data_IF_649073864247
#
_entry.id   IF_649073864247
#
_cell.length_a   1.000
_cell.length_b   1.000
_cell.length_c   1.000
_cell.angle_alpha   90.00
_cell.angle_beta   90.00
_cell.angle_gamma   90.00
#
_symmetry.space_group_name_H-M   'P 1'
#
loop_
_entity.id
_entity.type
_entity.pdbx_description
1 polymer ?
#
# COMPACT_ATOMS: atom_id res chain seq x y z
N UNK A 1 13.62 13.48 -82.10
CA UNK A 1 14.30 13.93 -80.81
C UNK A 1 13.58 13.36 -80.02
N UNK A 2 14.40 11.95 -79.38
CA UNK A 2 14.14 11.06 -78.47
C UNK A 2 14.41 11.92 -77.15
N UNK A 3 13.44 12.02 -76.13
CA UNK A 3 14.16 12.31 -74.75
C UNK A 3 14.10 11.43 -74.07
N UNK A 4 15.34 11.00 -73.20
CA UNK A 4 15.54 9.74 -72.47
C UNK A 4 15.13 9.98 -70.81
N UNK A 5 14.02 9.48 -70.18
CA UNK A 5 14.56 9.69 -68.83
C UNK A 5 15.02 8.37 -68.15
N UNK A 6 16.02 9.29 -67.42
CA UNK A 6 16.59 8.69 -66.70
C UNK A 6 15.35 8.69 -65.38
N UNK A 7 14.97 7.60 -64.87
CA UNK A 7 14.32 7.44 -63.22
C UNK A 7 15.49 6.79 -62.47
N UNK A 8 15.83 7.52 -61.69
CA UNK A 8 16.43 7.40 -60.10
C UNK A 8 15.85 6.93 -59.18
N UNK A 9 16.36 5.41 -58.82
CA UNK A 9 15.69 4.96 -57.70
C UNK A 9 16.47 5.42 -56.15
N UNK A 10 16.05 5.67 -55.88
CA UNK A 10 16.33 6.25 -54.16
C UNK A 10 16.09 5.10 -53.14
N UNK A 11 16.97 4.60 -52.90
CA UNK A 11 17.13 3.20 -51.82
C UNK A 11 17.62 4.13 -50.34
N UNK A 12 16.49 3.60 -50.19
CA UNK A 12 15.75 4.27 -48.48
C UNK A 12 16.20 2.95 -47.69
N UNK A 13 17.27 3.79 -46.90
CA UNK A 13 18.19 2.76 -46.40
C UNK A 13 17.68 2.91 -44.73
N UNK A 14 16.41 1.68 -44.61
CA UNK A 14 15.79 1.88 -43.41
C UNK A 14 17.21 1.61 -42.36
N UNK A 15 17.29 2.32 -41.79
CA UNK A 15 18.32 2.12 -40.43
C UNK A 15 17.33 1.30 -39.18
N UNK A 16 17.52 0.16 -39.56
CA UNK A 16 17.09 -0.74 -38.32
C UNK A 16 17.84 -0.16 -36.86
N UNK A 17 17.04 0.69 -36.13
CA UNK A 17 17.69 1.02 -34.31
C UNK A 17 17.96 -0.44 -33.67
N UNK A 18 18.40 -0.81 -33.67
CA UNK A 18 18.94 -1.58 -32.55
C UNK A 18 18.54 -1.37 -31.37
N UNK A 19 17.20 -1.96 -31.05
CA UNK A 19 16.86 -2.03 -29.48
C UNK A 19 17.79 -2.43 -29.06
N UNK A 20 18.92 -1.86 -27.49
CA UNK A 20 19.52 -2.30 -26.80
C UNK A 20 18.74 -3.42 -26.20
N UNK A 21 19.59 -4.99 -26.12
CA UNK A 21 18.62 -5.77 -25.09
C UNK A 21 18.66 -4.81 -23.83
N UNK A 22 17.22 -5.44 -23.62
CA UNK A 22 17.04 -5.13 -21.95
C UNK A 22 17.60 -5.21 -21.31
N UNK A 23 18.19 -4.35 -20.14
CA UNK A 23 19.52 -4.35 -19.05
C UNK A 23 18.65 -3.72 -17.71
N UNK A 24 19.25 -4.10 -16.44
CA UNK A 24 18.55 -2.89 -15.30
C UNK A 24 20.42 -2.38 -14.80
N UNK A 25 20.69 -0.99 -14.37
CA UNK A 25 21.42 -0.59 -14.22
C UNK A 25 21.25 0.10 -12.52
N UNK A 26 22.22 -0.71 -11.63
CA UNK A 26 22.11 -0.36 -10.72
C UNK A 26 23.24 1.18 -9.97
N UNK A 27 23.25 2.07 -10.06
CA UNK A 27 24.27 3.30 -9.46
C UNK A 27 24.00 2.84 -7.89
N UNK A 28 25.31 2.10 -7.57
CA UNK A 28 25.59 2.05 -5.76
C UNK A 28 26.19 3.38 -5.20
N UNK A 29 26.31 4.52 -5.90
CA UNK A 29 27.10 5.67 -5.39
C UNK A 29 26.20 6.84 -5.47
N UNK A 30 25.12 6.54 -5.94
CA UNK A 30 24.02 7.37 -6.29
C UNK A 30 22.73 6.81 -5.31
N UNK A 31 22.88 7.64 -4.12
CA UNK A 31 21.80 7.74 -3.03
C UNK A 31 20.77 8.39 -3.71
N UNK A 32 19.14 8.14 -3.86
CA UNK A 32 18.21 8.84 -4.57
C UNK A 32 16.90 9.24 -3.14
N UNK A 33 17.37 8.59 -1.92
CA UNK A 33 16.47 8.90 -0.66
C UNK A 33 16.23 7.79 0.23
N UNK A 34 15.24 7.35 0.68
CA UNK A 34 15.38 6.24 1.83
C UNK A 34 13.67 5.44 1.42
N UNK A 35 14.10 3.55 1.43
CA UNK A 35 12.72 3.39 1.00
C UNK A 35 11.85 3.40 2.82
N UNK A 36 10.79 3.89 2.17
CA UNK A 36 9.30 4.36 2.64
C UNK A 36 8.82 2.88 3.16
N UNK A 37 8.98 2.04 4.35
CA UNK A 37 8.78 0.68 4.49
C UNK A 37 7.13 0.89 4.74
N UNK A 38 6.44 1.71 5.34
CA UNK A 38 5.15 1.89 5.27
C UNK A 38 3.91 2.02 4.26
N UNK A 39 5.13 1.61 2.84
CA UNK A 39 4.28 1.29 1.90
C UNK A 39 3.72 -0.30 1.51
N UNK A 40 4.62 -0.88 2.84
CA UNK A 40 4.14 -2.15 2.61
C UNK A 40 3.38 -2.47 4.48
N UNK A 41 2.58 -1.87 4.62
CA UNK A 41 1.49 -1.20 5.93
C UNK A 41 0.67 -2.61 5.14
N UNK A 42 -0.43 -2.82 6.24
CA UNK A 42 -1.49 -3.49 5.93
C UNK A 42 -3.05 -3.06 6.84
N UNK A 43 -3.98 -3.56 6.52
CA UNK A 43 -5.47 -3.41 7.00
C UNK A 43 -5.54 -4.83 7.49
N UNK A 44 -6.24 -4.45 8.93
CA UNK A 44 -6.81 -5.76 9.51
C UNK A 44 -7.89 -5.99 8.71
N UNK A 45 -8.61 -5.33 8.37
CA UNK A 45 -9.81 -5.75 7.75
C UNK A 45 -11.25 -5.77 8.51
N UNK A 46 -12.14 -4.78 8.40
CA UNK A 46 -13.22 -4.91 9.98
C UNK A 46 -14.28 -6.19 10.09
N UNK A 47 -14.46 -7.20 9.59
CA UNK A 47 -15.48 -7.79 9.19
C UNK A 47 -14.43 -8.96 10.43
N UNK A 48 -13.21 -9.95 10.60
CA UNK A 48 -12.92 -10.79 10.31
C UNK A 48 -12.45 -11.23 12.14
N UNK A 49 -12.52 -10.35 12.95
CA UNK A 49 -11.40 -10.44 14.50
C UNK A 49 -10.23 -11.50 13.78
N UNK A 50 -9.72 -11.40 12.49
CA UNK A 50 -8.63 -12.11 12.45
C UNK A 50 -7.44 -12.43 13.15
N UNK A 51 -7.18 -10.97 13.78
CA UNK A 51 -5.78 -10.85 14.43
C UNK A 51 -5.92 -11.26 15.62
N UNK A 52 -6.99 -11.63 16.37
CA UNK A 52 -7.26 -12.20 17.47
C UNK A 52 -7.35 -14.04 17.16
N UNK A 53 -7.25 -14.41 15.84
CA UNK A 53 -7.36 -15.70 15.98
C UNK A 53 -5.53 -16.43 16.05
N UNK A 54 -5.21 -17.61 16.75
CA UNK A 54 -4.23 -17.55 17.11
C UNK A 54 -3.06 -18.82 15.68
N UNK A 55 -3.64 -19.14 15.24
CA UNK A 55 -3.60 -19.17 13.68
C UNK A 55 -2.60 -17.70 13.08
N UNK A 56 -3.56 -17.22 12.91
CA UNK A 56 -3.22 -15.81 12.11
C UNK A 56 -2.18 -14.97 12.78
N UNK A 57 -2.22 -15.31 14.44
CA UNK A 57 -0.75 -14.10 15.04
C UNK A 57 0.36 -15.33 14.49
N UNK A 58 0.41 -16.30 15.13
CA UNK A 58 1.26 -17.40 14.42
C UNK A 58 1.81 -17.12 12.97
N UNK A 59 1.44 -16.77 12.09
CA UNK A 59 0.98 -16.57 10.77
C UNK A 59 2.10 -15.29 10.39
N UNK A 60 1.89 -14.08 11.07
CA UNK A 60 2.36 -12.38 11.43
C UNK A 60 3.84 -13.16 12.19
N UNK A 61 4.21 -13.86 12.86
CA UNK A 61 5.11 -13.69 13.56
C UNK A 61 6.22 -13.19 12.39
N UNK A 62 7.33 -12.70 12.77
CA UNK A 62 8.19 -12.18 11.97
C UNK A 62 8.37 -11.62 10.50
N UNK A 63 7.11 -11.53 10.31
CA UNK A 63 6.54 -10.51 9.65
C UNK A 63 6.67 -8.95 9.76
N UNK A 64 7.36 -8.26 9.09
CA UNK A 64 7.49 -7.00 9.35
C UNK A 64 5.99 -6.17 9.08
N UNK A 65 5.52 -5.30 10.14
CA UNK A 65 4.04 -4.68 9.63
C UNK A 65 4.58 -2.86 10.37
N UNK A 66 5.05 -2.23 9.11
CA UNK A 66 5.33 -1.02 9.34
C UNK A 66 4.31 0.16 9.76
N UNK A 67 3.28 -0.23 9.00
CA UNK A 67 1.81 0.31 9.30
C UNK A 67 0.51 -0.63 9.58
N UNK A 68 0.16 -0.58 10.43
CA UNK A 68 -1.15 -1.46 10.40
C UNK A 68 -2.62 -0.58 10.75
N UNK A 69 -3.05 -0.39 9.54
CA UNK A 69 -4.79 0.03 10.43
C UNK A 69 -5.70 -0.63 10.93
N UNK A 70 -6.02 -0.15 12.24
CA UNK A 70 -7.00 -0.80 12.84
C UNK A 70 -8.58 -0.30 12.56
N UNK A 71 -9.19 -1.12 12.18
CA UNK A 71 -10.62 -0.64 11.65
C UNK A 71 -11.72 -1.22 12.51
N UNK A 72 -13.02 -0.19 12.16
CA UNK A 72 -14.25 -0.05 13.08
C UNK A 72 -14.13 0.15 14.28
N UNK A 73 -13.11 0.59 14.59
CA UNK A 73 -13.31 0.98 16.40
C UNK A 73 -14.36 1.48 17.14
N UNK A 74 -15.15 2.48 16.64
CA UNK A 74 -16.54 2.75 17.39
C UNK A 74 -17.41 2.16 17.22
N UNK A 75 -17.39 0.66 15.85
CA UNK A 75 -18.35 0.01 15.79
C UNK A 75 -18.10 -1.38 17.11
N UNK A 76 -18.71 -2.11 18.17
CA UNK A 76 -18.50 -3.20 18.79
C UNK A 76 -17.85 -4.60 18.11
N UNK A 77 -17.69 -4.42 17.01
CA UNK A 77 -16.98 -5.54 16.01
C UNK A 77 -15.79 -5.04 15.76
N UNK A 78 -14.07 -5.90 15.67
CA UNK A 78 -14.40 -7.06 16.40
C UNK A 78 -14.20 -7.14 17.76
N UNK A 79 -13.51 -5.43 18.30
CA UNK A 79 -13.34 -5.07 19.61
C UNK A 79 -14.15 -5.60 20.55
N UNK A 80 -15.29 -5.68 20.52
CA UNK A 80 -16.22 -5.07 21.79
C UNK A 80 -15.99 -4.26 22.75
N UNK A 81 -15.35 -2.77 21.66
CA UNK A 81 -15.11 -2.02 22.48
C UNK A 81 -15.86 -1.28 23.93
N UNK A 82 -17.31 -1.34 23.78
CA UNK A 82 -18.41 -0.62 24.55
C UNK A 82 -19.41 -2.14 24.68
N UNK A 83 -19.66 -1.74 26.42
CA UNK A 83 -20.74 -3.07 26.49
C UNK A 83 -21.77 -1.21 27.10
N UNK A 84 -22.80 -1.37 26.22
CA UNK A 84 -24.06 -0.63 26.37
C UNK A 84 -25.16 -0.99 27.42
N UNK A 85 -24.82 -2.29 28.34
CA UNK A 85 -25.54 -2.58 29.39
C UNK A 85 -25.45 -1.99 30.54
N UNK A 86 -24.11 -1.78 30.45
CA UNK A 86 -23.05 -1.50 31.83
C UNK A 86 -22.30 0.02 31.38
N UNK A 87 -23.06 0.57 30.16
CA UNK A 87 -22.18 2.32 29.91
C UNK A 87 -20.43 1.56 29.90
N UNK A 88 -19.92 0.26 29.47
CA UNK A 88 -18.54 0.36 30.09
C UNK A 88 -17.56 0.14 28.55
N UNK A 89 -16.50 0.69 28.82
CA UNK A 89 -15.89 0.41 27.80
C UNK A 89 -14.68 -0.76 28.17
N UNK A 90 -14.47 -1.65 26.84
CA UNK A 90 -14.10 -3.08 27.32
C UNK A 90 -12.48 -2.76 25.88
N UNK A 91 -11.54 -2.57 26.63
CA UNK A 91 -10.07 -1.93 26.19
C UNK A 91 -8.83 -2.89 25.50
N UNK A 92 -9.41 -4.80 26.21
CA UNK A 92 -8.61 -5.59 26.12
C UNK A 92 -8.15 -5.79 25.00
N UNK A 93 -8.83 -5.89 23.54
CA UNK A 93 -8.79 -6.33 22.42
C UNK A 93 -8.07 -5.35 21.89
N UNK A 94 -8.45 -3.69 21.63
CA UNK A 94 -7.41 -2.62 21.04
C UNK A 94 -6.07 -2.72 21.90
N UNK A 95 -6.08 -2.98 23.03
CA UNK A 95 -4.84 -2.48 23.15
C UNK A 95 -3.87 -4.05 23.08
N UNK A 96 -4.27 -5.18 23.39
CA UNK A 96 -3.91 -6.31 22.57
C UNK A 96 -3.68 -6.03 21.04
N UNK A 97 -4.39 -5.13 20.34
CA UNK A 97 -4.00 -5.26 18.88
C UNK A 97 -2.60 -4.00 18.70
N UNK A 98 -2.92 -3.06 19.35
CA UNK A 98 -1.68 -2.22 19.57
C UNK A 98 -0.30 -2.57 20.10
N UNK A 99 -0.18 -3.39 21.09
CA UNK A 99 0.70 -3.28 21.43
C UNK A 99 1.72 -4.20 20.65
N UNK A 100 1.16 -5.44 20.30
CA UNK A 100 1.43 -6.19 18.80
C UNK A 100 1.72 -6.01 18.02
N UNK A 101 1.49 -4.79 17.40
CA UNK A 101 1.88 -4.04 15.88
C UNK A 101 3.34 -3.07 16.60
N UNK A 102 3.15 -2.64 17.89
CA UNK A 102 4.21 -1.45 18.50
C UNK A 102 5.95 -2.67 18.82
N UNK A 103 5.16 -3.36 18.95
CA UNK A 103 6.03 -5.01 19.37
C UNK A 103 7.08 -5.20 17.68
N UNK A 104 6.09 -5.38 17.06
CA UNK A 104 7.10 -5.55 15.74
C UNK A 104 7.69 -4.37 14.96
N UNK A 105 7.86 -3.09 15.70
CA UNK A 105 8.21 -1.92 15.63
C UNK A 105 7.06 -1.19 14.42
N UNK A 106 5.75 -1.23 14.23
CA UNK A 106 5.47 -0.51 13.81
C UNK A 106 4.21 0.62 14.40
N UNK A 107 3.84 1.20 13.31
CA UNK A 107 2.83 1.91 13.28
C UNK A 107 1.48 1.79 13.33
N UNK A 108 0.27 2.79 13.45
CA UNK A 108 -0.62 2.33 13.81
C UNK A 108 -2.06 3.60 13.29
N UNK A 109 -2.53 3.02 12.21
CA UNK A 109 -3.77 3.96 11.91
C UNK A 109 -4.89 3.69 12.59
N UNK A 110 -5.58 4.81 13.37
CA UNK A 110 -7.06 3.98 14.52
C UNK A 110 -8.06 4.32 13.18
N UNK A 111 -8.73 3.65 12.76
CA UNK A 111 -10.10 4.28 11.89
C UNK A 111 -11.51 4.50 13.01
N UNK A 112 -11.91 5.69 12.83
CA UNK A 112 -12.73 5.71 13.98
C UNK A 112 -13.90 5.34 13.09
N UNK A 113 -14.55 4.80 12.93
CA UNK A 113 -15.83 4.17 11.88
C UNK A 113 -16.78 3.26 12.52
N UNK A 114 -17.82 3.65 12.12
CA UNK A 114 -19.29 3.12 12.67
C UNK A 114 -19.58 3.95 13.80
N UNK A 115 -21.08 3.73 13.92
CA UNK A 115 -21.84 4.14 14.81
C UNK A 115 -22.42 3.09 15.91
N UNK A 116 -21.69 3.09 16.89
CA UNK A 116 -22.24 2.03 18.44
C UNK A 116 -24.04 2.14 18.53
N UNK A 117 -24.26 0.99 18.50
CA UNK A 117 -25.60 0.78 17.65
C UNK A 117 -26.71 1.48 19.00
N UNK A 118 -26.42 2.23 20.34
CA UNK A 118 -26.64 2.77 21.81
C UNK A 118 -27.02 4.55 20.88
N UNK A 119 -25.95 4.92 20.05
CA UNK A 119 -25.39 5.99 19.54
C UNK A 119 -26.08 6.19 17.89
N UNK A 120 -26.61 4.92 17.48
CA UNK A 120 -27.39 4.93 16.22
C UNK A 120 -28.69 5.76 16.15
N UNK A 121 -28.72 6.49 14.75
CA UNK A 121 -30.33 7.06 14.82
C UNK A 121 -31.35 5.82 14.54
N UNK A 122 -30.74 4.97 13.85
CA UNK A 122 -31.62 3.98 13.82
C UNK A 122 -30.89 2.43 14.28
N UNK A 123 -30.85 2.28 15.69
CA UNK A 123 -30.35 1.25 16.09
C UNK A 123 -31.49 -0.15 15.76
N UNK A 124 -32.57 -0.12 14.91
CA UNK A 124 -33.07 -1.90 14.36
C UNK A 124 -32.84 -1.80 13.10
N UNK A 125 -32.41 -0.74 12.19
CA UNK A 125 -31.53 -0.79 11.06
C UNK A 125 -30.55 -2.56 11.01
N UNK A 126 -30.69 -2.93 9.47
CA UNK A 126 -29.86 -4.20 9.36
C UNK A 126 -28.67 -4.34 9.42
N UNK A 127 -27.55 -3.36 9.57
CA UNK A 127 -26.61 -2.75 10.36
C UNK A 127 -26.41 -1.24 11.38
N UNK A 128 -26.49 -0.99 12.11
CA UNK A 128 -26.61 0.66 12.57
C UNK A 128 -25.93 0.66 12.77
N UNK A 129 -24.47 0.37 13.03
CA UNK A 129 -23.19 1.25 12.73
C UNK A 129 -23.20 1.99 11.35
N UNK A 130 -23.87 1.67 10.43
CA UNK A 130 -23.57 2.27 9.23
C UNK A 130 -24.80 3.69 9.05
N UNK A 131 -26.01 3.75 9.97
CA UNK A 131 -26.67 4.97 10.64
C UNK A 131 -25.46 6.07 10.98
N UNK A 132 -26.27 6.93 10.95
CA UNK A 132 -26.06 8.72 11.14
C UNK A 132 -25.82 8.37 12.58
N UNK A 133 -25.03 8.46 13.80
CA UNK A 133 -25.22 9.04 15.27
C UNK A 133 -26.67 9.76 15.40
N UNK A 134 -27.28 9.86 16.38
CA UNK A 134 -28.78 10.21 16.49
C UNK A 134 -28.00 11.66 17.33
N UNK A 135 -27.18 11.44 17.91
CA UNK A 135 -26.37 13.03 18.37
C UNK A 135 -25.07 13.23 17.80
N UNK A 136 -24.45 14.14 17.19
CA UNK A 136 -23.51 14.30 16.97
C UNK A 136 -21.92 14.34 17.63
N UNK A 137 -22.28 15.12 18.97
CA UNK A 137 -21.64 15.56 20.22
C UNK A 137 -21.32 14.71 21.06
N UNK A 138 -22.16 13.60 21.18
CA UNK A 138 -22.47 12.25 22.19
C UNK A 138 -21.11 11.10 20.99
N UNK A 139 -21.24 11.40 20.12
CA UNK A 139 -20.59 10.24 19.19
C UNK A 139 -19.11 11.03 18.91
N UNK A 140 -18.94 12.18 19.13
CA UNK A 140 -17.52 13.09 19.03
C UNK A 140 -17.22 12.44 20.19
N UNK A 141 -17.62 12.68 21.56
CA UNK A 141 -17.36 12.29 22.61
C UNK A 141 -17.11 11.11 23.13
N UNK A 142 -17.54 10.06 22.48
CA UNK A 142 -16.94 8.61 22.46
C UNK A 142 -16.12 8.21 21.71
N UNK A 143 -15.80 8.95 20.65
CA UNK A 143 -14.41 8.74 19.86
C UNK A 143 -13.29 9.59 20.67
N UNK A 144 -13.65 10.94 21.64
CA UNK A 144 -12.50 11.57 22.50
C UNK A 144 -12.26 10.37 23.38
N UNK A 145 -12.96 9.58 24.02
CA UNK A 145 -12.60 8.50 25.19
C UNK A 145 -11.80 7.35 24.64
N UNK A 146 -11.99 7.27 23.62
CA UNK A 146 -11.02 5.85 22.38
C UNK A 146 -9.73 7.29 22.44
N UNK A 147 -9.59 8.37 22.28
CA UNK A 147 -8.15 8.92 22.08
C UNK A 147 -7.28 9.13 23.52
N UNK A 148 -8.43 9.24 24.39
CA UNK A 148 -8.31 9.62 26.07
C UNK A 148 -7.29 8.29 26.19
N UNK A 149 -8.06 6.84 25.83
CA UNK A 149 -7.58 5.69 26.63
C UNK A 149 -6.42 5.59 26.12
N UNK A 150 -6.39 5.77 24.57
CA UNK A 150 -4.85 5.41 23.54
C UNK A 150 -3.46 5.93 24.36
N UNK A 151 -3.63 7.60 24.21
CA UNK A 151 -2.71 8.61 23.95
C UNK A 151 -2.52 8.74 25.62
N UNK A 152 -3.52 9.25 26.53
CA UNK A 152 -3.13 10.10 27.44
C UNK A 152 -3.22 9.08 28.56
N UNK A 153 -4.00 7.82 29.00
CA UNK A 153 -4.10 6.76 29.88
C UNK A 153 -3.04 5.85 29.91
N UNK A 154 -2.76 5.11 28.28
CA UNK A 154 -1.97 3.80 27.73
C UNK A 154 -0.47 4.61 27.28
N UNK A 155 -1.04 5.79 26.74
CA UNK A 155 0.64 6.75 26.52
C UNK A 155 0.86 5.83 25.16
N UNK A 156 0.62 4.97 24.54
CA UNK A 156 0.78 4.63 23.62
C UNK A 156 1.44 5.33 22.03
N UNK A 157 0.84 6.49 22.08
CA UNK A 157 1.17 7.90 20.89
C UNK A 157 0.91 7.19 19.59
N UNK A 158 -0.43 6.79 19.18
CA UNK A 158 -0.60 6.62 17.82
C UNK A 158 -1.22 7.89 17.21
N UNK A 159 -0.49 8.48 16.50
CA UNK A 159 -0.61 9.65 15.45
C UNK A 159 -1.36 9.84 14.41
N UNK A 160 -1.62 8.62 14.02
CA UNK A 160 -3.16 8.73 12.98
C UNK A 160 -4.44 8.31 13.65
N UNK A 161 -5.23 9.28 12.81
CA UNK A 161 -6.55 9.04 13.74
C UNK A 161 -7.45 9.09 12.49
N UNK A 162 -7.76 8.13 11.70
CA UNK A 162 -8.90 8.44 10.41
C UNK A 162 -10.50 8.36 10.93
N UNK A 163 -10.98 9.36 10.22
CA UNK A 163 -12.22 9.28 10.50
C UNK A 163 -13.25 8.47 9.35
N UNK A 164 -14.06 7.85 9.48
CA UNK A 164 -14.56 6.93 8.88
C UNK A 164 -14.22 5.85 7.87
N UNK A 165 -15.03 5.22 7.10
CA UNK A 165 -14.64 4.82 5.85
C UNK A 165 -16.01 4.58 4.73
N UNK A 166 -15.42 4.81 3.53
CA UNK A 166 -15.95 4.69 2.20
C UNK A 166 -17.83 5.19 2.52
N UNK A 167 -17.71 6.14 2.62
CA UNK A 167 -19.38 7.07 2.84
C UNK A 167 -20.20 7.24 1.85
N UNK A 168 -19.53 7.48 0.81
CA UNK A 168 -20.14 7.56 -0.80
C UNK A 168 -21.16 6.73 -1.37
N UNK A 169 -20.80 5.15 -0.95
CA UNK A 169 -21.60 4.15 -1.53
C UNK A 169 -22.84 4.25 -1.25
N UNK A 170 -23.13 5.06 -0.27
CA UNK A 170 -24.57 4.59 1.43
C UNK A 170 -24.62 3.21 1.75
N UNK A 171 -23.60 2.81 1.59
CA UNK A 171 -23.12 1.01 2.15
C UNK A 171 -22.59 1.58 3.85
N UNK A 172 -21.70 2.53 4.17
CA UNK A 172 -21.31 2.82 4.89
C UNK A 172 -21.72 3.91 5.81
N UNK A 173 -22.05 5.51 4.93
CA UNK A 173 -22.75 6.37 5.45
C UNK A 173 -24.73 6.26 4.90
N UNK A 174 -25.52 5.61 5.77
CA UNK A 174 -27.19 5.15 4.61
C UNK A 174 -27.81 6.56 4.37
N UNK A 175 -26.97 7.90 5.40
CA UNK A 175 -27.34 9.15 4.53
C UNK A 175 -26.68 10.00 3.42
N UNK A 176 -26.17 9.41 3.10
CA UNK A 176 -24.82 10.10 1.73
C UNK A 176 -25.68 10.81 1.07
N UNK A 177 -27.05 9.75 0.41
CA UNK A 177 -27.78 10.54 -0.62
C UNK A 177 -28.64 11.91 -0.37
N UNK A 178 -29.25 11.58 1.07
CA UNK A 178 -29.86 12.93 1.63
C UNK A 178 -28.66 13.89 1.41
N UNK A 179 -27.89 13.96 1.19
CA UNK A 179 -26.41 15.08 1.37
C UNK A 179 -25.57 14.82 2.10
N UNK A 180 -24.05 15.01 1.78
CA UNK A 180 -23.17 15.00 2.68
C UNK A 180 -22.16 15.85 3.13
N UNK A 181 -23.32 17.41 4.04
CA UNK A 181 -23.40 17.72 4.90
C UNK A 181 -23.12 17.36 6.64
N UNK A 182 -24.00 16.91 6.23
CA UNK A 182 -24.21 16.52 7.85
C UNK A 182 -22.98 15.15 7.91
N UNK A 183 -22.34 14.47 7.46
CA UNK A 183 -21.21 13.75 7.02
C UNK A 183 -20.39 14.67 7.96
N UNK A 184 -19.77 15.67 6.72
CA UNK A 184 -19.06 16.95 7.23
C UNK A 184 -18.75 17.36 7.85
N UNK A 185 -20.05 17.70 9.04
CA UNK A 185 -20.36 18.49 10.38
C UNK A 185 -20.26 17.15 11.33
N UNK A 186 -19.81 15.68 11.47
CA UNK A 186 -19.68 14.86 12.18
C UNK A 186 -18.55 14.98 12.01
N UNK A 187 -17.64 14.92 10.78
CA UNK A 187 -16.03 14.96 10.90
C UNK A 187 -15.62 15.98 11.72
N UNK A 188 -16.33 17.83 11.49
CA UNK A 188 -15.37 18.71 12.24
C UNK A 188 -16.05 18.50 13.70
N UNK A 189 -16.80 18.30 13.90
CA UNK A 189 -16.81 17.89 15.69
C UNK A 189 -16.21 16.70 16.43
N UNK A 190 -15.90 15.33 15.44
CA UNK A 190 -14.60 14.47 15.64
C UNK A 190 -13.72 15.27 15.98
N UNK A 191 -13.01 15.69 14.97
CA UNK A 191 -11.40 16.25 14.37
C UNK A 191 -11.28 17.17 15.48
N UNK A 192 -12.39 18.35 15.62
CA UNK A 192 -12.46 18.99 17.22
C UNK A 192 -11.81 18.21 18.56
N UNK A 193 -13.05 17.28 18.67
CA UNK A 193 -12.89 16.48 19.88
C UNK A 193 -11.33 16.00 20.11
N UNK A 194 -11.12 14.88 18.95
CA UNK A 194 -9.85 14.33 18.87
C UNK A 194 -8.70 15.47 19.05
N UNK A 195 -8.22 16.36 19.02
CA UNK A 195 -7.28 17.44 19.08
C UNK A 195 -7.44 18.28 20.48
N UNK A 196 -8.83 18.34 20.89
CA UNK A 196 -8.77 19.15 22.64
C UNK A 196 -8.65 17.87 23.20
N UNK A 197 -8.56 16.18 23.11
CA UNK A 197 -8.02 15.53 23.80
C UNK A 197 -6.48 15.50 23.99
N UNK A 198 -6.19 15.10 22.47
CA UNK A 198 -4.20 14.64 22.28
C UNK A 198 -4.49 15.89 21.26
N UNK A 199 -2.88 16.90 21.63
CA UNK A 199 -3.17 17.92 20.73
C UNK A 199 -2.04 17.67 19.59
N UNK A 200 -1.26 16.60 19.86
CA UNK A 200 -0.66 15.78 19.09
C UNK A 200 -0.93 14.60 18.19
N UNK A 201 -2.25 14.78 18.06
CA UNK A 201 -3.07 13.75 17.40
C UNK A 201 -3.30 14.53 16.37
N UNK A 202 -2.79 13.13 14.90
CA UNK A 202 -2.86 14.01 13.47
C UNK A 202 -4.64 13.51 12.86
N UNK A 203 -5.44 14.03 12.65
CA UNK A 203 -6.73 13.72 12.31
C UNK A 203 -7.35 13.85 10.70
N UNK A 204 -7.95 12.97 10.16
CA UNK A 204 -7.86 13.15 8.82
C UNK A 204 -8.91 12.00 8.42
N UNK A 205 -8.86 11.66 7.26
CA UNK A 205 -10.15 10.42 6.27
C UNK A 205 -10.48 11.01 5.10
N UNK A 206 -11.41 10.52 4.64
CA UNK A 206 -12.07 9.37 5.24
C UNK A 206 -12.51 7.81 4.05
N UNK A 207 -11.18 7.57 3.84
CA UNK A 207 -10.91 6.44 3.08
C UNK A 207 -11.99 6.30 2.14
N UNK A 208 -11.85 7.21 1.22
CA UNK A 208 -12.99 6.91 -0.10
C UNK A 208 -12.16 6.15 -1.46
N UNK A 209 -13.00 5.92 -2.43
CA UNK A 209 -12.33 5.48 -3.37
C UNK A 209 -11.99 6.80 -4.39
N UNK A 210 -10.63 6.49 -4.59
CA UNK A 210 -9.76 7.72 -5.40
C UNK A 210 -10.30 8.02 -6.78
N UNK A 211 -10.87 7.11 -7.27
CA UNK A 211 -11.74 7.64 -8.57
C UNK A 211 -12.42 8.65 -8.76
N UNK A 212 -12.97 8.98 -7.36
CA UNK A 212 -14.47 9.87 -7.13
C UNK A 212 -13.64 11.36 -6.39
N UNK A 213 -12.84 11.95 -6.81
CA UNK A 213 -11.95 13.20 -6.08
C UNK A 213 -13.34 14.25 -5.94
N UNK A 214 -14.62 14.29 -6.62
CA UNK A 214 -15.89 15.13 -6.48
C UNK A 214 -15.96 14.86 -5.07
N UNK A 215 -16.11 13.93 -4.45
CA UNK A 215 -16.45 13.53 -3.12
C UNK A 215 -15.47 14.42 -1.88
N UNK A 216 -14.30 14.45 -2.31
CA UNK A 216 -12.95 14.99 -1.31
C UNK A 216 -13.19 16.77 -1.58
N UNK A 217 -13.58 17.01 -3.06
CA UNK A 217 -13.66 18.86 -3.42
C UNK A 217 -14.78 19.30 -2.53
N UNK A 218 -16.66 18.55 -2.10
CA UNK A 218 -17.29 18.73 -1.24
C UNK A 218 -16.92 19.08 0.02
N UNK A 219 -15.93 17.86 0.47
CA UNK A 219 -15.90 18.09 1.58
C UNK A 219 -14.49 19.51 1.91
N UNK A 220 -13.56 19.59 0.90
CA UNK A 220 -12.57 20.66 1.30
C UNK A 220 -13.35 21.63 1.09
N UNK A 221 -14.06 22.22 0.15
CA UNK A 221 -14.86 23.74 0.65
C UNK A 221 -16.03 23.71 1.43
N UNK A 222 -16.71 22.04 1.79
CA UNK A 222 -16.90 22.97 3.04
C UNK A 222 -16.38 23.27 4.76
N UNK A 223 -14.94 22.50 4.40
CA UNK A 223 -13.77 22.67 5.47
C UNK A 223 -13.43 24.17 5.41
N UNK A 224 -13.74 24.96 4.14
CA UNK A 224 -13.30 26.68 3.91
C UNK A 224 -14.19 27.22 4.84
N UNK A 225 -15.54 27.26 4.43
CA UNK A 225 -16.70 27.55 5.40
C UNK A 225 -16.77 27.39 6.25
N UNK A 226 -16.26 25.97 6.89
CA UNK A 226 -16.49 25.43 8.18
C UNK A 226 -15.05 24.92 9.31
N UNK A 227 -14.24 25.94 8.89
CA UNK A 227 -13.02 25.26 9.51
C UNK A 227 -12.83 23.91 10.87
N UNK A 228 -12.09 22.93 10.87
CA UNK A 228 -11.85 21.68 11.46
C UNK A 228 -10.43 21.46 11.10
N UNK A 229 -10.02 21.02 11.99
CA UNK A 229 -8.56 20.37 12.24
C UNK A 229 -8.80 19.28 10.48
N UNK A 230 -7.88 18.78 9.73
CA UNK A 230 -7.16 18.25 8.56
C UNK A 230 -5.98 18.47 8.39
N UNK A 231 -5.41 17.10 9.01
CA UNK A 231 -4.06 17.03 9.21
C UNK A 231 -3.37 16.32 7.77
N UNK A 232 -4.23 14.69 7.37
CA UNK A 232 -3.78 13.54 6.25
C UNK A 232 -5.44 13.41 5.73
N UNK A 233 -5.30 13.10 4.11
CA UNK A 233 -5.89 12.43 3.58
C UNK A 233 -6.11 10.50 3.13
N UNK A 234 -6.77 10.20 3.35
CA UNK A 234 -6.83 8.71 3.36
C UNK A 234 -7.32 8.60 1.95
N UNK A 235 -7.31 7.51 0.99
CA UNK A 235 -7.82 7.00 -0.27
C UNK A 235 -7.92 5.45 -0.43
N UNK A 236 -8.75 4.90 -1.28
CA UNK A 236 -8.66 3.71 -0.99
C UNK A 236 -8.98 3.31 -2.60
N UNK A 237 -7.82 2.26 -3.01
CA UNK A 237 -7.92 2.12 -4.95
C UNK A 237 -7.75 0.36 -4.92
N UNK A 238 -8.75 -0.29 -5.65
CA UNK A 238 -8.68 -1.93 -5.82
C UNK A 238 -8.04 -2.12 -7.18
N UNK A 239 -6.95 -1.87 -7.54
CA UNK A 239 -7.06 -2.20 -8.86
C UNK A 239 -7.32 -1.46 -9.79
N UNK A 240 -7.92 -2.13 -11.25
CA UNK A 240 -8.55 -1.27 -12.53
C UNK A 240 -10.20 -1.76 -12.30
N UNK A 241 -10.70 -0.97 -11.64
CA UNK A 241 -12.69 -0.92 -11.62
C UNK A 241 -12.85 -0.98 -13.72
N UNK A 242 -12.02 -1.07 -14.54
CA UNK A 242 -11.98 -0.67 -15.88
C UNK A 242 -13.12 -1.36 -16.45
N UNK A 243 -14.31 -1.77 -15.69
CA UNK A 243 -14.92 -3.11 -16.41
C UNK A 243 -14.28 -4.44 -16.31
N UNK A 244 -15.52 -5.42 -16.03
CA UNK A 244 -14.80 -6.68 -16.22
C UNK A 244 -14.11 -7.34 -17.22
N UNK A 245 -12.93 -6.93 -18.26
CA UNK A 245 -12.34 -7.58 -19.05
C UNK A 245 -11.12 -6.11 -18.78
N UNK A 246 -10.90 -5.47 -17.98
CA UNK A 246 -9.78 -4.78 -17.85
C UNK A 246 -8.37 -5.18 -17.18
N UNK A 247 -7.33 -5.24 -17.67
CA UNK A 247 -6.16 -5.16 -17.01
C UNK A 247 -5.91 -4.30 -16.14
N UNK A 248 -5.76 -4.86 -14.52
CA UNK A 248 -5.35 -3.87 -13.87
C UNK A 248 -3.93 -3.02 -14.09
N UNK A 249 -4.00 -1.82 -13.95
CA UNK A 249 -2.92 -0.99 -13.87
C UNK A 249 -2.41 -0.81 -12.84
N UNK A 250 -0.63 -0.96 -12.42
CA UNK A 250 -0.49 -0.91 -10.90
C UNK A 250 0.15 1.13 -11.01
N UNK A 251 0.62 1.16 -12.04
CA UNK A 251 0.78 2.65 -12.27
C UNK A 251 -0.34 3.66 -11.72
N UNK A 252 -1.55 3.31 -11.72
CA UNK A 252 -2.60 3.81 -11.24
C UNK A 252 -2.59 4.40 -9.91
N UNK A 253 -2.04 4.07 -8.57
CA UNK A 253 -1.99 4.20 -7.66
C UNK A 253 -1.15 5.39 -7.79
N UNK A 254 -0.13 5.71 -8.51
CA UNK A 254 0.70 6.78 -9.16
C UNK A 254 -0.47 7.79 -9.28
N UNK A 255 -0.97 7.97 -10.43
CA UNK A 255 -2.12 8.77 -10.96
C UNK A 255 -3.05 9.36 -10.16
N UNK A 256 -3.49 8.52 -9.25
CA UNK A 256 -4.48 8.64 -8.56
C UNK A 256 -4.34 10.10 -7.04
N UNK A 257 -2.78 9.26 -6.87
CA UNK A 257 -2.43 10.00 -5.58
C UNK A 257 -2.09 11.65 -6.03
N UNK A 258 -1.33 11.84 -7.15
CA UNK A 258 -1.12 13.16 -8.17
C UNK A 258 -2.66 13.38 -7.96
N UNK A 259 -3.92 13.08 -8.56
CA UNK A 259 -4.67 13.45 -8.83
C UNK A 259 -5.14 14.21 -7.93
N UNK A 260 -5.07 13.71 -6.31
CA UNK A 260 -5.74 14.03 -5.05
C UNK A 260 -4.78 15.13 -4.79
N UNK A 261 -3.45 14.74 -4.69
CA UNK A 261 -2.59 16.21 -4.65
C UNK A 261 -3.03 17.58 -5.12
N UNK A 262 -2.49 17.44 -6.78
CA UNK A 262 -3.72 18.65 -7.25
C UNK A 262 -5.00 19.24 -7.03
N UNK A 263 -6.01 18.19 -6.15
CA UNK A 263 -7.34 18.68 -5.35
C UNK A 263 -6.67 19.03 -4.33
N UNK A 264 -6.01 19.12 -3.89
CA UNK A 264 -5.33 19.55 -2.65
C UNK A 264 -5.05 21.05 -2.35
N UNK A 265 -3.70 20.85 -3.29
CA UNK A 265 -3.55 22.09 -3.79
C UNK A 265 -4.54 23.11 -3.95
N UNK A 266 -5.26 22.56 -5.20
CA UNK A 266 -6.73 23.78 -5.56
C UNK A 266 -7.72 24.27 -4.90
N UNK A 267 -7.86 23.33 -3.71
CA UNK A 267 -8.83 23.51 -2.93
C UNK A 267 -8.61 24.20 -1.56
N UNK A 268 -7.41 23.53 -0.98
CA UNK A 268 -6.80 23.69 0.53
C UNK A 268 -5.73 24.91 0.41
N UNK A 269 -5.42 24.93 -1.03
CA UNK A 269 -3.52 25.86 -1.07
C UNK A 269 -2.44 25.09 -0.40
N UNK A 270 -2.67 23.76 -0.36
CA UNK A 270 -1.18 22.92 0.21
C UNK A 270 -1.73 21.54 -0.48
N UNK A 271 -0.54 20.99 -0.50
CA UNK A 271 -0.60 19.72 -0.03
C UNK A 271 -0.66 18.49 1.09
N UNK A 272 -1.48 17.64 1.05
CA UNK A 272 -1.54 16.93 2.10
C UNK A 272 -0.42 15.83 2.09
N UNK A 273 -0.26 14.67 3.71
CA UNK A 273 0.18 13.97 4.04
C UNK A 273 -1.20 12.88 3.08
N UNK A 274 -0.42 11.50 2.80
CA UNK A 274 -1.75 10.97 1.89
C UNK A 274 -1.20 9.42 1.95
N UNK A 275 -2.52 8.37 2.35
CA UNK A 275 -2.30 7.33 2.47
C UNK A 275 -3.10 6.75 1.70
N UNK A 276 -2.72 5.32 1.15
CA UNK A 276 -3.87 4.82 1.15
C UNK A 276 -4.38 3.38 2.07
N UNK A 277 -5.17 3.86 2.83
CA UNK A 277 -5.42 3.02 3.94
C UNK A 277 -6.26 1.69 3.53
N UNK A 278 -6.46 1.48 2.17
CA UNK A 278 -6.79 0.36 1.74
C UNK A 278 -6.79 0.30 -0.07
N UNK A 279 -5.82 -1.35 -0.14
CA UNK A 279 -5.42 -1.16 -1.43
C UNK A 279 -5.11 -2.72 -2.02
N UNK A 280 -5.79 -2.94 -3.10
CA UNK A 280 -5.28 -4.53 -3.16
C UNK A 280 -5.99 -4.32 -4.78
N UNK A 281 -5.47 -5.43 -5.63
CA UNK A 281 -6.65 -6.45 -6.91
C UNK A 281 -8.02 -6.06 -6.22
N UNK A 282 -8.89 -6.36 -7.29
CA UNK A 282 -10.54 -6.51 -6.58
C UNK A 282 -10.61 -7.75 -6.21
N UNK A 283 -11.64 -7.84 -5.02
CA UNK A 283 -11.66 -9.23 -4.45
C UNK A 283 -12.58 -9.85 -5.63
N UNK A 284 -13.65 -9.54 -6.26
CA UNK A 284 -14.06 -10.50 -7.44
C UNK A 284 -13.08 -10.29 -8.69
N UNK A 285 -11.95 -9.78 -8.77
CA UNK A 285 -11.33 -9.82 -9.84
C UNK A 285 -9.96 -11.12 -9.21
N UNK A 286 -9.54 -11.05 -8.35
CA UNK A 286 -8.79 -11.67 -7.77
C UNK A 286 -8.82 -13.39 -7.65
N UNK A 287 -9.57 -13.84 -7.81
CA UNK A 287 -9.99 -15.56 -7.95
C UNK A 287 -9.94 -15.62 -9.17
N UNK A 288 -9.36 -14.65 -10.37
CA UNK A 288 -9.13 -14.60 -11.84
C UNK A 288 -7.66 -14.54 -12.31
N UNK A 289 -7.18 -13.86 -11.64
CA UNK A 289 -5.84 -13.89 -11.48
C UNK A 289 -4.72 -14.86 -11.20
N UNK A 290 -3.39 -15.37 -11.38
CA UNK A 290 -2.79 -16.47 -11.08
C UNK A 290 -2.05 -15.70 -9.97
N UNK A 291 -1.14 -16.23 -9.03
CA UNK A 291 -0.83 -16.43 -7.99
C UNK A 291 0.61 -15.31 -8.23
N UNK A 292 0.81 -15.77 -9.39
CA UNK A 292 2.49 -15.20 -10.06
C UNK A 292 2.27 -13.40 -10.13
N UNK A 293 0.88 -13.34 -11.01
CA UNK A 293 0.41 -11.97 -11.40
C UNK A 293 0.03 -10.76 -10.49
N UNK A 294 -0.81 -11.66 -8.99
CA UNK A 294 -0.91 -11.18 -8.18
C UNK A 294 0.35 -10.24 -7.20
N UNK A 295 1.43 -11.34 -7.44
CA UNK A 295 2.76 -11.11 -7.17
C UNK A 295 3.60 -9.80 -7.37
N UNK A 296 3.53 -9.98 -8.70
CA UNK A 296 4.25 -8.74 -10.01
C UNK A 296 3.00 -7.49 -10.12
N UNK A 297 1.65 -7.69 -9.53
CA UNK A 297 0.96 -6.22 -9.67
C UNK A 297 1.39 -6.04 -8.48
N UNK A 298 1.35 -6.65 -7.37
CA UNK A 298 1.98 -6.04 -5.51
C UNK A 298 3.41 -5.45 -5.58
N UNK A 299 4.26 -5.96 -6.57
CA UNK A 299 5.67 -5.14 -6.35
C UNK A 299 5.65 -4.42 -7.08
N UNK A 300 5.32 -3.91 -8.37
CA UNK A 300 5.43 -2.90 -9.34
C UNK A 300 4.64 -1.96 -8.52
N UNK A 301 3.09 -1.98 -8.17
CA UNK A 301 3.14 -1.32 -7.50
C UNK A 301 3.45 -0.37 -5.89
N UNK A 302 4.08 -1.14 -5.48
CA UNK A 302 5.03 -0.80 -4.45
C UNK A 302 6.38 0.23 -4.67
N UNK A 303 6.59 -0.31 -6.04
CA UNK A 303 7.73 -0.17 -6.11
C UNK A 303 7.41 1.59 -7.49
N UNK A 304 6.26 1.66 -7.93
CA UNK A 304 5.84 2.75 -8.30
C UNK A 304 5.65 3.51 -7.00
N UNK A 305 4.75 3.26 -6.17
CA UNK A 305 4.56 4.52 -4.88
C UNK A 305 5.91 4.61 -4.37
N UNK A 306 6.89 3.80 -4.20
CA UNK A 306 8.24 4.64 -3.88
C UNK A 306 8.91 5.37 -4.40
N UNK A 307 9.58 5.12 -5.92
CA UNK A 307 9.71 5.97 -6.80
C UNK A 307 8.93 7.55 -6.68
N UNK A 308 7.53 7.62 -6.69
CA UNK A 308 6.71 8.54 -6.30
C UNK A 308 7.36 9.66 -5.21
N UNK A 309 7.38 8.80 -4.11
CA UNK A 309 7.66 9.21 -2.85
C UNK A 309 6.87 10.88 -2.32
N UNK A 310 5.46 10.41 -2.72
CA UNK A 310 4.65 11.46 -1.81
C UNK A 310 2.98 10.86 -1.17
N UNK A 311 3.51 9.45 -1.11
CA UNK A 311 2.49 8.85 -0.33
C UNK A 311 3.06 8.17 0.57
N UNK A 312 2.41 8.91 2.05
CA UNK A 312 2.93 8.51 3.13
C UNK A 312 2.70 7.19 3.74
N UNK A 313 2.15 6.51 3.09
CA UNK A 313 1.97 4.83 3.58
C UNK A 313 0.84 4.00 3.22
N UNK A 314 0.70 3.16 3.04
CA UNK A 314 -0.26 2.19 2.06
C UNK A 314 -0.49 0.73 3.15
N UNK A 315 -2.11 0.72 3.42
CA UNK A 315 -2.28 -0.74 3.91
C UNK A 315 -3.29 -1.58 2.58
N UNK A 316 -2.03 -2.90 2.48
CA UNK A 316 -2.80 -3.62 2.11
C UNK A 316 -3.76 -4.49 2.45
N UNK A 317 -5.39 -4.32 2.00
CA UNK A 317 -6.20 -4.97 2.38
C UNK A 317 -6.44 -6.35 1.88
N UNK A 318 -5.87 -7.67 2.79
CA UNK A 318 -6.13 -7.64 4.39
C UNK A 318 -5.49 -8.37 4.63
N UNK A 319 -5.06 -8.86 5.74
CA UNK A 319 -4.17 -9.38 6.89
C UNK A 319 -4.95 -10.76 6.85
N UNK A 320 -6.03 -11.09 6.21
CA UNK A 320 -6.73 -12.49 6.00
C UNK A 320 -7.92 -12.59 5.76
N UNK A 321 -8.31 -13.90 4.51
CA UNK A 321 -9.37 -13.73 3.94
C UNK A 321 -9.82 -15.28 3.33
N UNK A 322 -11.12 -15.62 3.39
CA UNK A 322 -11.16 -16.90 3.62
C UNK A 322 -11.83 -16.84 1.58
N UNK A 323 -12.65 -16.41 1.65
CA UNK A 323 -13.35 -16.52 -0.12
C UNK A 323 -12.36 -15.72 -1.13
N UNK A 324 -11.48 -15.26 -0.67
CA UNK A 324 -10.55 -14.34 -1.81
C UNK A 324 -9.25 -14.50 -1.79
N UNK A 325 -8.48 -15.92 -1.96
CA UNK A 325 -7.33 -16.37 -1.68
C UNK A 325 -5.88 -15.47 -2.17
N UNK A 326 -6.19 -14.67 -3.16
CA UNK A 326 -4.88 -14.02 -3.61
C UNK A 326 -5.39 -12.45 -2.93
N UNK A 327 -6.40 -12.11 -2.44
CA UNK A 327 -6.56 -10.85 -1.97
C UNK A 327 -6.19 -10.45 -0.05
N UNK A 328 -5.34 -11.51 0.40
CA UNK A 328 -4.84 -11.40 1.70
C UNK A 328 -3.07 -12.01 1.72
N UNK A 329 -3.00 -11.19 2.94
CA UNK A 329 -1.26 -11.87 3.60
C UNK A 329 -1.35 -13.41 3.93
N UNK A 330 -2.34 -13.73 4.80
CA UNK A 330 -2.21 -15.08 5.28
C UNK A 330 -3.51 -16.14 4.69
N UNK A 331 -3.76 -16.97 4.58
CA UNK A 331 -5.07 -18.23 4.79
C UNK A 331 -5.47 -18.29 5.64
N UNK A 332 -6.67 -18.83 6.02
CA UNK A 332 -7.77 -19.29 7.69
C UNK A 332 -6.43 -19.89 8.38
N UNK A 333 -5.96 -20.81 8.06
CA UNK A 333 -4.62 -21.90 8.96
C UNK A 333 -3.35 -20.56 9.05
N UNK A 334 -3.31 -19.38 8.78
CA UNK A 334 -2.09 -18.58 8.76
C UNK A 334 -0.72 -18.88 7.90
N UNK A 335 -0.96 -19.74 7.10
CA UNK A 335 -0.21 -19.55 6.21
C UNK A 335 -0.09 -18.61 4.99
N UNK A 336 1.61 -18.23 4.95
CA UNK A 336 1.93 -17.00 3.91
C UNK A 336 1.74 -17.18 2.77
N UNK A 337 0.83 -16.25 2.10
CA UNK A 337 0.85 -16.34 0.99
C UNK A 337 1.78 -15.21 -0.20
N UNK A 338 1.57 -15.12 -1.12
CA UNK A 338 2.47 -14.91 -2.20
C UNK A 338 2.85 -13.05 -1.64
N UNK A 339 1.28 -12.34 -1.47
CA UNK A 339 1.60 -10.81 -1.22
C UNK A 339 2.46 -10.86 0.22
N UNK A 340 2.05 -11.59 0.83
CA UNK A 340 2.74 -11.34 2.14
C UNK A 340 4.44 -11.32 2.27
N UNK A 341 4.74 -12.43 0.76
CA UNK A 341 6.47 -12.26 0.83
C UNK A 341 6.75 -11.50 -0.09
N UNK A 342 5.73 -10.98 -1.31
CA UNK A 342 6.50 -9.28 -1.81
C UNK A 342 6.16 -8.18 -0.86
N UNK A 343 5.65 -8.44 0.23
CA UNK A 343 5.41 -6.73 1.18
C UNK A 343 6.75 -7.08 1.85
N UNK A 344 6.88 -8.17 2.58
CA UNK A 344 7.90 -8.59 3.49
C UNK A 344 9.29 -8.19 2.73
N UNK A 345 9.74 -8.76 1.29
CA UNK A 345 10.90 -8.34 1.03
C UNK A 345 11.13 -6.82 0.48
N UNK A 346 9.79 -5.97 0.16
CA UNK A 346 9.93 -4.81 0.07
C UNK A 346 10.23 -4.24 1.41
N UNK A 347 9.80 -4.30 2.37
CA UNK A 347 9.96 -4.02 4.18
C UNK A 347 10.97 -4.20 4.52
N UNK A 348 11.75 -5.26 3.91
CA UNK A 348 13.52 -5.60 4.42
C UNK A 348 14.77 -5.29 3.36
N UNK A 349 14.05 -4.27 2.16
CA UNK A 349 15.13 -3.37 1.73
C UNK A 349 15.86 -2.90 2.66
N UNK A 350 17.22 -2.58 2.45
CA UNK A 350 18.11 -1.69 3.01
C UNK A 350 17.13 -0.17 2.98
N UNK A 351 18.12 0.98 4.10
CA UNK A 351 17.28 1.95 4.23
C UNK A 351 17.65 2.62 2.82
N UNK A 352 18.60 3.11 2.61
CA UNK A 352 19.34 3.71 1.55
C UNK A 352 18.79 3.57 0.16
N UNK A 353 17.60 3.84 -0.68
CA UNK A 353 17.66 4.04 -1.80
C UNK A 353 18.43 4.16 -3.19
N UNK A 354 18.71 3.67 -4.04
CA UNK A 354 19.47 3.52 -4.80
C UNK A 354 18.92 3.98 -6.11
N UNK A 355 19.97 4.51 -7.32
CA UNK A 355 19.38 5.10 -8.74
C UNK A 355 19.60 3.92 -9.45
N UNK A 356 18.42 3.72 -9.79
CA UNK A 356 18.57 2.60 -11.41
C UNK A 356 17.77 3.55 -12.31
N UNK A 357 19.23 3.79 -13.66
CA UNK A 357 19.21 4.69 -14.53
C UNK A 357 18.32 4.34 -15.41
N UNK A 358 18.71 2.84 -15.69
CA UNK A 358 17.85 1.28 -16.85
C UNK A 358 17.05 0.83 -16.17
N UNK A 359 16.42 0.53 -16.52
CA UNK A 359 15.52 -0.39 -16.64
C UNK A 359 14.51 -0.98 -17.72
N UNK A 360 14.04 -2.04 -17.98
CA UNK A 360 12.80 -2.59 -19.21
C UNK A 360 11.41 -1.44 -18.88
N UNK A 361 11.06 -1.37 -19.83
CA UNK A 361 9.42 -1.26 -19.74
C UNK A 361 8.57 -1.73 -18.66
N UNK A 362 8.60 -3.32 -19.18
CA UNK A 362 7.53 -3.60 -18.32
C UNK A 362 8.03 -4.28 -17.07
N UNK A 363 9.08 -3.54 -16.32
CA UNK A 363 9.41 -3.75 -15.08
C UNK A 363 9.24 -2.85 -13.88
N UNK A 364 9.16 -2.51 -12.89
CA UNK A 364 9.34 -1.77 -12.10
C UNK A 364 10.57 -2.26 -10.51
N UNK A 365 11.57 -1.21 -10.28
CA UNK A 365 12.85 -2.00 -9.81
C UNK A 365 13.07 -0.82 -8.87
N UNK A 366 13.11 -1.31 -7.69
CA UNK A 366 14.07 -0.53 -6.82
C UNK A 366 15.13 -1.19 -6.09
N UNK A 367 16.28 -0.59 -6.20
CA UNK A 367 17.65 -0.77 -5.25
C UNK A 367 17.75 -0.29 -4.29
N UNK A 368 18.53 -0.84 -2.99
CA UNK A 368 18.69 -0.24 -1.93
C UNK A 368 20.33 -0.63 -1.26
N UNK A 369 20.42 -0.07 -0.44
CA UNK A 369 22.24 -0.21 0.08
C UNK A 369 22.89 0.62 -0.05
N UNK A 370 24.38 -0.44 -0.12
CA UNK A 370 25.94 0.68 -0.30
C UNK A 370 26.99 -0.56 -1.16
N UNK A 371 27.78 0.12 -0.90
CA UNK A 371 29.29 -0.53 -1.68
C UNK A 371 28.98 -2.15 -1.02
N UNK A 372 28.63 -2.14 0.47
CA UNK A 372 29.01 -3.60 1.29
C UNK A 372 28.07 -4.66 0.89
N UNK A 373 26.49 -4.12 1.06
CA UNK A 373 25.58 -4.70 0.96
C UNK A 373 24.35 -3.87 0.35
N UNK A 374 23.85 -5.08 -0.96
CA UNK A 374 22.69 -4.27 -1.70
C UNK A 374 21.56 -5.30 -2.22
N UNK A 375 20.14 -4.63 -1.80
CA UNK A 375 19.18 -5.40 -2.53
C UNK A 375 18.60 -4.63 -3.82
N UNK A 376 18.26 -5.17 -4.26
CA UNK A 376 16.82 -5.22 -5.54
C UNK A 376 15.62 -6.09 -5.84
N UNK A 377 15.09 -5.21 -5.93
CA UNK A 377 13.41 -6.11 -5.99
C UNK A 377 12.94 -5.59 -7.73
N UNK A 378 12.97 -6.33 -7.96
CA UNK A 378 12.80 -6.40 -9.50
C UNK A 378 10.95 -7.04 -9.92
N UNK A 379 10.43 -5.96 -10.04
CA UNK A 379 8.86 -6.86 -10.26
C UNK A 379 8.57 -6.41 -11.91
N UNK A 380 8.10 -7.67 -12.54
CA UNK A 380 8.01 -7.83 -14.01
C UNK A 380 6.28 -8.11 -14.25
N UNK A 381 5.84 -7.03 -14.58
CA UNK A 381 4.08 -6.82 -15.10
C UNK A 381 4.16 -6.97 -16.59
N UNK A 382 4.14 -8.01 -17.47
CA UNK A 382 3.63 -7.98 -18.60
C UNK A 382 2.37 -8.83 -19.22
N UNK A 383 1.26 -7.86 -19.02
CA UNK A 383 -0.10 -8.63 -19.29
C UNK A 383 -0.34 -8.92 -20.51
N UNK A 384 0.73 -8.58 -21.73
CA UNK A 384 0.33 -8.55 -23.39
C UNK A 384 0.33 -10.51 -23.03
N UNK A 385 -0.48 -10.58 -23.81
CA UNK A 385 -0.78 -12.35 -24.08
C UNK A 385 0.53 -12.90 -25.00
N UNK A 386 1.62 -12.19 -25.69
CA UNK A 386 2.76 -12.79 -26.20
C UNK A 386 3.89 -12.41 -25.36
N UNK A 387 3.59 -11.98 -24.42
CA UNK A 387 5.02 -11.76 -23.53
C UNK A 387 5.81 -13.24 -23.17
N UNK A 388 6.70 -13.08 -23.54
CA UNK A 388 7.51 -14.53 -22.58
C UNK A 388 8.64 -13.89 -21.93
N UNK A 389 8.95 -14.97 -21.19
CA UNK A 389 10.42 -15.09 -20.33
C UNK A 389 11.46 -14.21 -21.13
N UNK A 390 12.23 -13.33 -20.23
CA UNK A 390 13.41 -12.76 -20.95
C UNK A 390 14.50 -13.14 -19.76
N UNK A 391 15.84 -12.94 -19.96
CA UNK A 391 17.16 -12.88 -18.88
C UNK A 391 17.53 -11.67 -19.20
N UNK A 392 17.62 -11.04 -17.84
CA UNK A 392 17.79 -9.03 -18.12
C UNK A 392 19.19 -9.58 -17.12
N UNK A 393 20.19 -9.01 -17.51
CA UNK A 393 21.53 -8.82 -16.71
C UNK A 393 21.39 -7.53 -16.00
N UNK A 394 21.22 -7.85 -14.80
CA UNK A 394 21.25 -6.58 -13.46
C UNK A 394 22.72 -6.12 -13.17
N UNK A 395 23.25 -4.68 -14.00
CA UNK A 395 24.35 -4.68 -13.74
C UNK A 395 24.49 -3.63 -12.21
N UNK A 396 25.14 -3.83 -11.79
CA UNK A 396 26.16 -3.30 -10.48
C UNK A 396 27.19 -2.41 -11.14
N UNK A 397 27.07 -0.76 -10.55
CA UNK A 397 28.17 0.07 -10.67
C UNK A 397 28.77 0.62 -9.28
N UNK A 398 30.22 0.92 -9.46
CA UNK A 398 30.54 1.40 -8.32
C UNK A 398 30.36 0.38 -6.78
N UNK A 399 30.72 -0.61 -7.48
CA UNK A 399 31.01 -1.37 -6.04
C UNK A 399 32.40 -1.41 -5.81
N UNK A 400 32.77 -2.09 -4.42
CA UNK A 400 34.07 -1.83 -4.21
C UNK A 400 34.68 -2.49 -5.67
N UNK A 401 35.86 -2.17 -6.02
CA UNK A 401 36.84 -3.05 -6.94
C UNK A 401 37.52 -4.30 -6.16
N UNK A 402 37.75 -5.24 -7.07
CA UNK A 402 38.17 -6.44 -6.89
C UNK A 402 37.62 -7.30 -5.67
N UNK A 403 36.24 -6.92 -5.62
CA UNK A 403 35.72 -7.71 -4.34
C UNK A 403 34.77 -8.66 -4.90
N UNK A 404 35.33 -9.95 -3.47
CA UNK A 404 34.33 -10.85 -3.78
C UNK A 404 32.59 -10.28 -3.10
N UNK A 405 31.64 -10.68 -3.25
CA UNK A 405 30.16 -10.66 -3.04
C UNK A 405 29.67 -12.20 -3.25
N UNK A 406 28.92 -12.30 -2.03
CA UNK A 406 27.71 -13.51 -1.96
C UNK A 406 26.49 -12.74 -2.60
N UNK A 407 26.19 -14.04 -3.86
CA UNK A 407 24.77 -13.21 -4.44
C UNK A 407 23.71 -14.35 -3.86
N UNK A 408 22.56 -13.66 -3.45
CA UNK A 408 21.42 -14.65 -3.68
C UNK A 408 20.31 -13.89 -4.57
N UNK A 409 19.32 -15.00 -5.33
CA UNK A 409 17.99 -14.49 -5.68
C UNK A 409 16.95 -15.37 -5.66
N UNK A 410 16.11 -15.08 -5.36
CA UNK A 410 14.82 -15.18 -5.09
C UNK A 410 13.57 -15.08 -5.58
N UNK A 411 12.88 -15.77 -5.90
CA UNK A 411 11.37 -15.10 -6.99
C UNK A 411 10.03 -15.58 -6.63
N UNK A 412 9.30 -14.84 -6.90
CA UNK A 412 7.99 -15.26 -6.51
C UNK A 412 7.53 -15.23 -8.40
N UNK A 413 7.14 -16.88 -8.72
CA UNK A 413 6.64 -16.81 -10.46
C UNK A 413 5.94 -18.29 -10.49
N UNK A 414 5.62 -18.26 -11.22
CA UNK A 414 4.97 -20.12 -11.64
C UNK A 414 5.89 -20.92 -11.66
N UNK A 415 6.96 -20.65 -11.85
CA UNK A 415 8.04 -21.54 -12.65
C UNK A 415 9.12 -22.08 -11.33
N UNK A 416 9.57 -21.15 -10.22
CA UNK A 416 10.84 -20.92 -9.48
C UNK A 416 10.19 -21.94 -8.06
N UNK A 417 11.39 -22.50 -8.05
CA UNK A 417 11.48 -23.65 -6.84
C UNK A 417 12.34 -22.41 -5.63
N UNK A 418 13.10 -21.64 -5.69
CA UNK A 418 13.02 -20.59 -4.80
C UNK A 418 12.28 -18.99 -4.46
N UNK A 419 11.80 -19.42 -2.98
CA UNK A 419 10.74 -18.09 -2.70
C UNK A 419 11.14 -17.24 -2.18
N UNK A 420 10.53 -15.89 -2.44
CA UNK A 420 10.64 -14.51 -1.48
C UNK A 420 10.41 -15.02 -0.05
N UNK A 421 11.19 -14.90 0.57
CA UNK A 421 11.34 -14.96 1.86
C UNK A 421 11.04 -16.14 3.03
N UNK A 422 11.50 -17.36 1.46
CA UNK A 422 11.93 -18.80 2.28
C UNK A 422 12.96 -18.65 2.95
N UNK A 423 13.38 -19.98 3.45
CA UNK A 423 14.87 -20.15 4.10
C UNK A 423 16.21 -19.65 3.33
N UNK A 424 16.88 -19.41 3.54
CA UNK A 424 17.95 -18.73 2.63
C UNK A 424 18.22 -18.75 1.27
N UNK A 425 17.87 -18.39 0.13
CA UNK A 425 18.49 -18.66 -1.26
C UNK A 425 19.90 -19.47 -1.17
N UNK A 426 20.39 -20.29 -2.12
CA UNK A 426 21.52 -20.40 -2.63
C UNK A 426 22.53 -19.33 -2.87
N UNK A 427 23.21 -18.96 -1.97
CA UNK A 427 24.14 -17.81 -2.35
C UNK A 427 25.29 -18.31 -3.26
N UNK A 428 25.68 -17.63 -4.26
CA UNK A 428 26.43 -17.52 -5.13
C UNK A 428 28.20 -16.58 -5.05
N UNK A 429 29.39 -17.11 -4.85
CA UNK A 429 30.04 -16.40 -5.12
C UNK A 429 30.56 -15.73 -6.34
N UNK A 430 30.80 -14.40 -6.36
CA UNK A 430 30.63 -13.45 -7.87
C UNK A 430 32.04 -12.35 -7.52
N UNK A 431 32.76 -11.82 -8.43
CA UNK A 431 33.52 -10.98 -8.16
C UNK A 431 32.99 -9.68 -9.15
N UNK A 432 32.81 -8.33 -8.49
CA UNK A 432 33.49 -7.22 -9.11
C UNK A 432 34.63 -7.07 -9.79
N UNK A 433 34.49 -6.45 -11.20
CA UNK A 433 36.19 -6.43 -11.64
C UNK A 433 37.05 -4.53 -11.25
N UNK A 434 37.97 -4.66 -12.21
CA UNK A 434 38.82 -3.37 -11.34
C UNK A 434 38.09 -2.46 -11.47
N UNK A 435 36.92 -1.66 -12.57
CA UNK A 435 36.15 -0.61 -12.65
C UNK A 435 35.05 -0.54 -11.26
N UNK A 436 34.89 -1.68 -10.47
CA UNK A 436 33.59 -1.68 -9.72
C UNK A 436 32.72 -2.04 -10.10
N UNK A 437 32.29 -3.07 -11.62
CA UNK A 437 30.94 -3.63 -12.02
C UNK A 437 31.01 -4.71 -11.32
N UNK A 438 30.08 -5.42 -11.58
CA UNK A 438 29.33 -6.98 -11.82
C UNK A 438 27.88 -7.12 -12.25
N UNK A 439 28.14 -7.85 -12.77
CA UNK A 439 27.03 -8.04 -13.65
C UNK A 439 25.75 -9.37 -13.21
N UNK A 440 24.85 -9.76 -12.90
CA UNK A 440 24.34 -10.94 -12.49
C UNK A 440 22.72 -11.23 -13.91
N UNK A 441 22.66 -11.97 -14.22
CA UNK A 441 21.87 -12.61 -15.07
C UNK A 441 20.85 -13.17 -14.08
N UNK A 442 18.91 -12.31 -14.79
CA UNK A 442 18.13 -12.65 -13.71
C UNK A 442 17.00 -13.14 -14.68
N UNK A 443 16.55 -13.86 -14.69
CA UNK A 443 15.67 -14.73 -15.41
C UNK A 443 14.14 -13.93 -15.05
N UNK A 444 13.24 -13.66 -15.78
CA UNK A 444 12.15 -13.36 -15.42
C UNK A 444 11.25 -13.43 -16.64
N UNK A 445 9.95 -14.12 -15.92
CA UNK A 445 8.34 -14.70 -16.57
C UNK A 445 7.83 -13.00 -16.30
N UNK A 446 6.76 -13.33 -17.60
CA UNK A 446 5.83 -12.16 -17.82
C UNK A 446 5.14 -12.06 -16.49
N UNK A 447 4.70 -12.47 -14.98
CA UNK A 447 4.47 -12.34 -13.88
C UNK A 447 5.58 -12.97 -13.21
N UNK A 448 6.37 -12.12 -12.48
CA UNK A 448 7.87 -12.48 -11.96
C UNK A 448 7.72 -11.15 -10.64
N UNK A 449 8.33 -11.34 -9.22
CA UNK A 449 9.06 -10.87 -8.43
C UNK A 449 10.22 -11.42 -8.25
N UNK A 450 11.63 -10.74 -8.54
CA UNK A 450 13.01 -11.38 -8.42
C UNK A 450 13.33 -10.20 -7.30
N UNK A 451 14.06 -11.10 -6.05
CA UNK A 451 14.96 -10.15 -5.28
C UNK A 451 16.02 -11.01 -4.98
N UNK A 452 17.26 -10.12 -4.92
CA UNK A 452 18.41 -10.33 -5.67
C UNK A 452 18.98 -9.59 -4.21
N UNK A 453 19.96 -10.09 -4.00
CA UNK A 453 21.04 -9.41 -2.66
C UNK A 453 22.25 -9.65 -3.07
N UNK A 454 23.09 -8.40 -2.68
CA UNK A 454 24.63 -8.72 -2.38
C UNK A 454 25.10 -8.76 -1.50
N UNK A 455 26.14 -9.40 -0.75
CA UNK A 455 27.06 -8.64 0.21
C UNK A 455 28.26 -9.26 0.26
N UNK A 456 29.21 -8.58 0.92
CA UNK A 456 30.73 -8.53 0.95
C UNK A 456 31.10 -9.81 1.95
#
# INVERSE_FOLDING_TARGET
MLRTFCTGVAALAFAASLSAAPEIEVDIAKQTGTINRKLAGVSQGGNAGSFFKPAIRKGLEGLPLPLVRIEMITNSRPHALYDASTGKFNWTKLDEEIEAVRKAGGEVIINLFGTPQHLASDPAAKVPAFTPPKDFRAYAEFCAEIVRHVNIDRKYGVKYWEFWNEPSGSWFWTDWKNGNRRFFELYGMVANAVKQTDPGALVGGFGDNAQYPEHYAGWFRYLKENPAPLDFITIHYYGDWAGKNGTPAPQNYVRLAERMQELCRRELGRELPLFYTEWNLPAESVNRFPAAQVAAWTGYALAAMQEYGKIDGAAFFRIEHYRAPASSLLDPQGNRRTASRVLQAFAELPEQQLAVPVSPEDTAVLAAGNADAAAVLISRYAPAGDATAMTVPVRFRNLRPDAAYAVSIAQEDSTSASRLGASAPQEQSHRSDAEGNLTIPVRLEPFSVAGLTLRR
#
